data_IF_029826384297
#
_entry.id   IF_029826384297
#
_cell.length_a   1.000
_cell.length_b   1.000
_cell.length_c   1.000
_cell.angle_alpha   90.00
_cell.angle_beta   90.00
_cell.angle_gamma   90.00
#
_symmetry.space_group_name_H-M   'P 1'
#
loop_
_entity.id
_entity.type
_entity.pdbx_description
1 polymer ?
#
# COMPACT_ATOMS: atom_id res chain seq x y z
N UNK A 1 10.99 13.82 12.53
CA UNK A 1 12.17 13.05 12.76
C UNK A 1 12.95 12.10 11.91
N UNK A 2 13.96 11.58 12.18
CA UNK A 2 14.70 11.02 10.72
C UNK A 2 13.93 9.36 11.45
N UNK A 3 13.41 8.92 9.94
CA UNK A 3 12.83 7.14 9.71
C UNK A 3 14.39 6.64 9.39
N UNK A 4 15.56 6.94 9.75
CA UNK A 4 16.80 6.13 9.99
C UNK A 4 16.91 4.81 10.85
N UNK A 5 16.88 3.77 10.64
CA UNK A 5 17.27 2.36 11.13
C UNK A 5 16.08 1.89 11.59
N UNK A 6 14.25 2.61 10.76
CA UNK A 6 13.15 2.10 11.02
C UNK A 6 13.08 0.59 10.06
N UNK A 7 12.40 -0.21 10.72
CA UNK A 7 12.17 -1.24 9.97
C UNK A 7 10.71 -1.80 9.26
N UNK A 8 10.67 -1.48 7.79
CA UNK A 8 9.37 -1.05 7.11
C UNK A 8 8.78 -2.16 6.02
N UNK A 9 7.93 -2.95 6.69
CA UNK A 9 7.41 -4.17 5.38
C UNK A 9 6.58 -3.33 4.75
N UNK A 10 6.52 -3.70 3.50
CA UNK A 10 6.02 -3.21 2.36
C UNK A 10 4.99 -4.15 1.70
N UNK A 11 4.02 -3.81 1.02
CA UNK A 11 3.11 -4.73 0.20
C UNK A 11 2.78 -4.23 -1.55
N UNK A 12 2.71 -5.42 -1.98
CA UNK A 12 3.26 -4.58 -3.51
C UNK A 12 4.74 -3.58 -3.82
N UNK A 13 5.35 -4.14 -3.45
CA UNK A 13 6.57 -3.14 -3.22
C UNK A 13 7.60 -3.39 -4.94
N UNK A 14 6.57 -4.32 -6.04
CA UNK A 14 7.60 -4.77 -6.71
C UNK A 14 7.36 -3.51 -8.22
N UNK A 15 6.29 -2.34 -8.19
CA UNK A 15 6.16 -1.87 -9.01
C UNK A 15 5.16 -0.27 -8.36
N UNK A 16 4.82 0.77 -9.08
CA UNK A 16 3.97 2.31 -8.77
C UNK A 16 4.34 2.29 -7.28
N UNK A 17 3.28 2.95 -6.65
CA UNK A 17 3.48 3.25 -5.19
C UNK A 17 4.52 2.52 -4.17
N UNK A 18 3.90 1.26 -4.28
CA UNK A 18 4.96 0.39 -3.49
C UNK A 18 6.37 0.78 -3.58
N UNK A 19 6.85 0.54 -4.53
CA UNK A 19 8.37 0.30 -5.13
C UNK A 19 9.06 1.72 -4.94
N UNK A 20 8.25 2.85 -5.21
CA UNK A 20 8.26 4.48 -5.02
C UNK A 20 8.76 4.29 -3.88
N UNK A 21 7.70 4.03 -3.19
CA UNK A 21 7.77 4.37 -1.82
C UNK A 21 9.18 3.90 -0.61
N UNK A 22 9.29 2.28 -1.47
CA UNK A 22 10.23 1.45 -0.69
C UNK A 22 11.87 1.55 -0.85
N UNK A 23 12.02 2.47 -2.30
CA UNK A 23 13.05 3.46 -2.91
C UNK A 23 13.33 4.68 -1.72
N UNK A 24 12.13 5.53 -1.55
CA UNK A 24 12.14 6.90 -1.36
C UNK A 24 12.32 6.38 0.39
N UNK A 25 12.21 5.59 1.31
CA UNK A 25 12.20 5.11 2.55
C UNK A 25 13.59 4.88 2.82
N UNK A 26 13.97 3.65 2.03
CA UNK A 26 15.57 3.38 2.01
C UNK A 26 16.91 4.54 1.50
N UNK A 27 16.63 5.31 0.90
CA UNK A 27 17.62 6.44 0.69
C UNK A 27 17.18 7.41 1.78
N UNK A 28 15.93 7.40 2.79
CA UNK A 28 16.28 8.14 4.24
C UNK A 28 16.34 7.11 5.32
N UNK A 29 17.30 5.96 5.18
CA UNK A 29 17.75 4.87 6.01
C UNK A 29 17.39 3.82 6.69
N UNK A 30 16.06 4.08 6.20
CA UNK A 30 15.57 2.65 6.27
C UNK A 30 15.41 1.18 6.00
N UNK A 31 15.49 0.28 6.66
CA UNK A 31 15.51 -1.27 6.13
C UNK A 31 14.22 -1.24 5.77
N UNK A 32 14.17 -1.66 4.22
CA UNK A 32 12.85 -2.43 3.77
C UNK A 32 12.51 -3.42 3.38
N UNK A 33 11.33 -3.99 3.98
CA UNK A 33 10.82 -5.22 3.73
C UNK A 33 10.11 -5.55 2.62
N UNK A 34 10.34 -6.13 1.41
CA UNK A 34 9.64 -5.95 0.11
C UNK A 34 9.00 -6.94 -0.07
N UNK A 35 7.16 -6.90 -0.25
CA UNK A 35 6.52 -8.44 -0.92
C UNK A 35 5.91 -8.41 -1.67
N UNK A 36 6.12 -8.97 -2.56
CA UNK A 36 5.28 -8.84 -4.05
C UNK A 36 5.32 -10.28 -4.26
N UNK A 37 4.20 -10.65 -5.50
CA UNK A 37 4.07 -12.13 -6.15
C UNK A 37 5.67 -12.17 -6.86
N UNK A 38 5.53 -11.32 -7.64
CA UNK A 38 6.59 -11.03 -8.61
C UNK A 38 8.10 -11.27 -8.33
N UNK A 39 8.73 -12.72 -7.93
CA UNK A 39 9.95 -12.20 -7.35
C UNK A 39 11.07 -11.54 -7.88
N UNK A 40 11.37 -11.90 -9.52
CA UNK A 40 12.31 -11.01 -10.10
C UNK A 40 12.10 -9.70 -10.28
N UNK A 41 10.93 -9.22 -10.18
CA UNK A 41 11.06 -7.70 -9.91
C UNK A 41 11.05 -7.00 -8.62
N UNK A 42 10.77 -8.18 -7.44
CA UNK A 42 11.72 -7.89 -6.61
C UNK A 42 12.47 -7.87 -5.93
N UNK A 43 13.62 -8.95 -6.69
CA UNK A 43 15.08 -8.61 -6.53
C UNK A 43 15.58 -7.88 -7.38
N UNK A 44 14.94 -7.22 -8.51
CA UNK A 44 15.32 -6.24 -9.11
C UNK A 44 15.68 -4.98 -8.13
N UNK A 45 14.36 -4.67 -7.69
CA UNK A 45 14.04 -3.79 -7.04
C UNK A 45 14.99 -3.56 -5.55
N UNK A 46 14.57 -4.48 -5.10
CA UNK A 46 16.06 -4.66 -3.81
C UNK A 46 17.83 -4.47 -4.19
N UNK A 47 17.82 -4.95 -5.25
CA UNK A 47 19.36 -4.75 -5.87
C UNK A 47 19.49 -3.12 -6.01
N UNK A 48 18.56 -2.55 -6.80
CA UNK A 48 18.69 -1.06 -7.43
C UNK A 48 18.68 -0.63 -5.34
N UNK A 49 17.99 -0.69 -4.98
CA UNK A 49 18.32 -0.23 -3.39
C UNK A 49 19.36 -0.25 -3.03
N UNK A 50 20.16 -1.33 -2.94
CA UNK A 50 21.17 -1.82 -2.15
C UNK A 50 22.34 -1.44 -3.18
N UNK A 51 22.37 -1.18 -4.94
CA UNK A 51 23.47 -0.48 -5.49
C UNK A 51 23.42 1.45 -4.99
N UNK A 52 22.04 1.52 -4.65
CA UNK A 52 22.41 3.03 -4.02
C UNK A 52 22.83 3.20 -2.17
N UNK A 53 23.05 2.05 -1.89
CA UNK A 53 23.43 1.93 -0.58
C UNK A 53 22.43 1.92 0.48
N UNK A 54 21.14 1.92 0.13
CA UNK A 54 20.10 1.65 1.21
C UNK A 54 20.07 -0.26 1.86
N UNK A 55 18.98 -0.44 2.56
CA UNK A 55 18.84 -1.73 2.92
C UNK A 55 17.49 -2.68 2.60
N UNK A 56 17.57 -3.21 1.82
CA UNK A 56 16.50 -4.40 1.44
C UNK A 56 16.42 -5.89 1.77
N UNK A 57 15.20 -6.21 2.46
CA UNK A 57 15.24 -7.91 1.88
C UNK A 57 13.77 -8.06 1.48
N UNK A 58 13.58 -8.96 0.45
CA UNK A 58 12.34 -9.33 0.04
C UNK A 58 11.99 -10.85 0.01
N UNK A 59 11.11 -11.06 0.25
CA UNK A 59 9.72 -12.02 -0.23
C UNK A 59 8.70 -12.31 -1.24
N UNK A 60 8.89 -13.22 -1.79
CA UNK A 60 7.76 -13.77 -2.83
C UNK A 60 6.52 -13.73 -1.38
N UNK A 61 4.91 -12.71 -1.80
CA UNK A 61 3.94 -12.80 -1.10
C UNK A 61 3.09 -12.24 -1.79
N UNK A 62 2.25 -13.40 -1.89
CA UNK A 62 0.65 -13.43 -2.15
C UNK A 62 -0.66 -12.70 -0.61
N UNK A 63 -0.41 -11.58 -1.12
CA UNK A 63 -1.31 -11.12 -0.10
C UNK A 63 -3.05 -11.74 -0.17
N UNK A 64 -3.13 -12.44 -0.71
CA UNK A 64 -4.60 -13.58 -0.44
C UNK A 64 -4.22 -14.39 0.31
N UNK A 65 -3.22 -14.76 0.59
CA UNK A 65 -2.57 -15.89 1.36
C UNK A 65 -2.35 -15.36 2.84
N UNK A 66 -2.86 -15.76 4.18
CA UNK A 66 -2.37 -14.97 5.48
C UNK A 66 -0.93 -15.45 5.85
N UNK A 67 -0.83 -16.78 5.81
CA UNK A 67 0.44 -17.31 5.84
C UNK A 67 1.40 -16.39 5.16
N UNK A 68 1.22 -15.83 3.82
CA UNK A 68 2.83 -15.24 3.49
C UNK A 68 2.93 -13.75 3.83
N UNK A 69 1.26 -13.02 5.09
CA UNK A 69 1.79 -11.90 5.23
C UNK A 69 2.51 -12.12 6.49
N UNK A 70 2.15 -13.47 7.45
CA UNK A 70 2.84 -13.49 8.38
C UNK A 70 4.53 -14.00 8.50
N UNK A 71 4.82 -14.75 7.17
CA UNK A 71 6.06 -14.85 7.05
C UNK A 71 6.87 -13.55 6.42
N UNK A 72 6.40 -12.69 5.68
CA UNK A 72 6.62 -11.25 5.12
C UNK A 72 6.74 -10.54 6.54
N UNK A 73 6.05 -10.51 7.98
CA UNK A 73 6.68 -9.92 9.72
C UNK A 73 7.51 -10.50 9.50
N UNK A 74 7.41 -11.92 10.10
CA UNK A 74 8.94 -12.76 10.04
C UNK A 74 9.71 -12.75 9.80
N UNK A 75 10.05 -12.60 8.36
CA UNK A 75 11.53 -11.70 7.88
C UNK A 75 11.59 -10.50 8.09
N UNK A 76 11.20 -9.58 8.43
CA UNK A 76 11.21 -8.68 9.25
C UNK A 76 11.75 -8.80 10.66
N UNK A 77 11.37 -9.78 11.50
CA UNK A 77 11.98 -10.15 12.29
C UNK A 77 13.11 -10.62 12.90
N UNK A 78 13.13 -11.47 11.96
CA UNK A 78 14.27 -12.41 11.92
C UNK A 78 15.85 -11.61 11.21
N UNK A 79 15.62 -10.47 10.72
CA UNK A 79 16.38 -9.45 10.48
C UNK A 79 16.51 -8.61 11.24
N UNK A 80 16.02 -7.96 12.02
CA UNK A 80 16.37 -6.92 12.66
C UNK A 80 15.81 -7.03 14.33
N UNK A 81 14.98 -8.42 14.48
CA UNK A 81 15.03 -8.10 15.91
C UNK A 81 13.54 -7.76 16.03
N UNK A 82 12.54 -6.41 14.98
CA UNK A 82 11.43 -5.63 15.32
C UNK A 82 10.78 -5.51 13.89
N UNK A 83 9.87 -4.80 13.88
CA UNK A 83 8.79 -4.08 12.87
C UNK A 83 8.41 -2.24 13.13
N UNK A 84 8.74 -1.71 12.80
CA UNK A 84 8.22 -0.66 13.04
C UNK A 84 6.47 -0.10 12.16
N UNK A 85 6.73 -0.42 10.69
CA UNK A 85 5.71 0.25 9.73
C UNK A 85 5.34 -0.95 9.14
N UNK A 86 3.67 -1.47 8.90
CA UNK A 86 3.46 -2.11 7.83
C UNK A 86 2.84 -0.96 7.01
N UNK A 87 3.25 -1.48 5.63
CA UNK A 87 2.09 -0.82 4.32
C UNK A 87 1.56 -1.46 3.37
N UNK A 88 0.71 -1.42 3.79
CA UNK A 88 -0.78 -2.04 2.83
C UNK A 88 -0.72 -1.07 1.77
N UNK A 89 0.19 -1.67 0.85
CA UNK A 89 0.03 -0.86 -0.62
C UNK A 89 -0.38 -2.17 -1.73
N UNK A 90 -0.44 -2.99 -1.67
CA UNK A 90 -0.89 -3.75 -2.66
C UNK A 90 -2.22 -3.59 -2.90
N UNK A 91 -2.49 -3.74 -4.69
CA UNK A 91 -3.93 -3.45 -4.95
C UNK A 91 -4.42 -3.69 -6.72
N UNK A 92 -5.12 -4.10 -6.74
CA UNK A 92 -5.76 -4.15 -7.78
C UNK A 92 -6.83 -3.60 -8.84
N UNK A 93 -6.86 -3.52 -9.79
CA UNK A 93 -8.31 -2.81 -10.35
C UNK A 93 -8.59 -3.62 -11.80
N UNK A 94 -9.34 -4.24 -11.83
CA UNK A 94 -10.26 -4.98 -12.97
C UNK A 94 -11.90 -4.22 -13.22
N UNK A 95 -11.55 -3.11 -13.17
CA UNK A 95 -12.57 -1.92 -12.78
C UNK A 95 -13.40 -2.19 -14.47
N UNK A 96 -14.52 -2.59 -14.04
CA UNK A 96 -15.96 -2.48 -15.18
C UNK A 96 -17.26 -2.07 -14.95
N UNK A 97 -18.28 -1.71 -16.06
CA UNK A 97 -19.52 -1.57 -15.43
C UNK A 97 -20.01 -3.09 -14.83
N UNK A 98 -21.12 -2.75 -13.93
CA UNK A 98 -21.74 -3.97 -13.15
C UNK A 98 -22.48 -5.11 -14.38
N UNK A 99 -22.92 -4.48 -15.24
CA UNK A 99 -24.02 -5.28 -16.45
C UNK A 99 -22.33 -6.39 -17.40
N UNK A 100 -21.38 -5.43 -17.22
CA UNK A 100 -20.34 -6.60 -17.95
C UNK A 100 -20.22 -7.61 -16.93
N UNK A 101 -20.74 -7.96 -15.86
CA UNK A 101 -20.58 -9.41 -14.70
C UNK A 101 -19.54 -9.65 -14.55
N UNK A 102 -17.77 -9.09 -14.37
CA UNK A 102 -16.58 -9.80 -14.23
C UNK A 102 -16.62 -9.86 -13.01
N UNK A 103 -17.31 -10.93 -12.42
CA UNK A 103 -17.29 -11.50 -11.20
C UNK A 103 -16.57 -12.13 -10.37
N UNK A 104 -15.09 -12.50 -11.55
CA UNK A 104 -13.59 -13.15 -11.21
C UNK A 104 -13.28 -11.53 -10.81
N UNK A 105 -13.18 -10.88 -11.63
CA UNK A 105 -12.61 -9.75 -11.17
C UNK A 105 -12.86 -8.80 -9.94
N UNK A 106 -13.73 -9.17 -9.27
CA UNK A 106 -14.69 -8.47 -8.10
C UNK A 106 -14.61 -9.38 -7.23
N UNK A 107 -14.28 -10.63 -7.29
CA UNK A 107 -13.61 -11.44 -6.10
C UNK A 107 -12.20 -11.22 -6.44
N UNK A 108 -11.36 -11.31 -7.23
CA UNK A 108 -10.03 -10.61 -7.01
C UNK A 108 -9.94 -9.47 -6.80
N UNK A 109 -10.89 -8.14 -6.64
CA UNK A 109 -10.48 -7.11 -5.73
C UNK A 109 -10.92 -7.48 -4.36
N UNK A 110 -11.97 -7.76 -3.89
CA UNK A 110 -12.25 -8.26 -2.36
C UNK A 110 -10.71 -9.14 -1.99
N UNK A 111 -10.46 -9.84 -3.05
CA UNK A 111 -9.41 -10.91 -1.95
C UNK A 111 -7.79 -10.12 -1.76
N UNK A 112 -7.48 -9.70 -2.92
CA UNK A 112 -6.21 -8.52 -2.66
C UNK A 112 -6.59 -6.96 -2.17
N UNK A 113 -7.69 -6.06 -2.47
CA UNK A 113 -7.32 -4.95 -1.88
C UNK A 113 -8.09 -4.83 -0.30
N UNK A 114 -9.17 -5.93 -0.62
CA UNK A 114 -9.66 -5.55 1.14
C UNK A 114 -9.30 -7.19 2.03
N UNK A 115 -9.31 -7.76 1.51
CA UNK A 115 -9.12 -9.49 2.51
C UNK A 115 -7.26 -9.44 2.95
N UNK A 116 -6.66 -8.78 1.77
CA UNK A 116 -5.12 -8.93 1.52
C UNK A 116 -4.31 -7.27 2.77
N UNK A 117 -5.51 -6.36 2.85
CA UNK A 117 -4.72 -5.52 3.56
C UNK A 117 -5.23 -5.95 5.28
N UNK A 118 -6.57 -6.64 5.34
CA UNK A 118 -6.83 -6.95 6.91
C UNK A 118 -6.12 -8.42 7.49
N UNK A 119 -5.26 -9.11 5.85
CA UNK A 119 -4.11 -10.28 6.86
C UNK A 119 -3.18 -9.23 7.02
N UNK A 120 -2.30 -8.09 6.47
CA UNK A 120 -1.30 -7.25 6.83
C UNK A 120 -1.80 -6.82 8.05
N UNK A 121 -2.82 -6.50 8.17
CA UNK A 121 -2.98 -5.65 9.99
C UNK A 121 -2.71 -6.80 11.34
N UNK A 122 -3.15 -7.73 10.44
CA UNK A 122 -3.48 -9.31 11.60
C UNK A 122 -2.14 -9.69 11.67
N UNK A 123 -1.30 -9.55 11.08
CA UNK A 123 0.04 -10.15 10.77
C UNK A 123 1.08 -9.17 12.10
N UNK A 124 0.67 -8.18 11.60
CA UNK A 124 1.54 -6.96 12.17
C UNK A 124 1.06 -6.39 13.56
N UNK A 125 -0.46 -6.71 13.82
CA UNK A 125 -0.55 -6.36 15.05
C UNK A 125 -0.31 -7.12 16.25
N UNK A 126 -0.17 -8.42 16.58
CA UNK A 126 0.87 -9.37 17.28
C UNK A 126 1.73 -8.65 18.21
N UNK A 127 2.83 -7.92 16.82
CA UNK A 127 4.06 -7.68 16.80
C UNK A 127 4.23 -6.51 17.50
N UNK A 128 3.11 -5.20 16.83
CA UNK A 128 3.35 -3.99 17.54
C UNK A 128 2.65 -4.23 18.66
N UNK A 129 1.50 -4.94 19.40
CA UNK A 129 0.79 -5.45 20.74
C UNK A 129 2.38 -5.59 21.60
N UNK A 130 3.54 -6.56 21.43
CA UNK A 130 4.52 -6.35 22.03
C UNK A 130 5.41 -5.65 21.90
N UNK A 131 5.65 -5.18 20.79
CA UNK A 131 6.44 -3.92 20.93
C UNK A 131 5.83 -2.43 21.82
N UNK A 132 5.25 -2.02 22.40
CA UNK A 132 4.02 -1.39 22.70
C UNK A 132 4.41 -0.23 21.46
N UNK A 133 4.80 -0.12 20.19
CA UNK A 133 4.83 0.51 19.44
C UNK A 133 4.79 -0.41 17.90
N UNK A 134 4.20 0.67 17.40
CA UNK A 134 3.56 0.52 16.06
C UNK A 134 3.09 1.33 14.87
N UNK A 135 3.21 1.19 13.58
CA UNK A 135 2.58 2.50 12.59
C UNK A 135 1.99 1.33 11.69
N UNK A 136 0.52 1.33 11.31
CA UNK A 136 -0.22 0.94 10.58
C UNK A 136 -0.10 1.56 9.04
N UNK A 137 0.33 1.52 8.03
CA UNK A 137 -0.06 2.59 7.00
C UNK A 137 -1.23 1.84 5.58
N UNK A 138 -2.48 2.16 5.18
CA UNK A 138 -3.18 1.78 4.28
C UNK A 138 -3.35 2.32 3.43
N UNK A 139 -2.76 2.21 2.28
CA UNK A 139 -3.01 2.84 0.23
C UNK A 139 -4.45 2.50 0.41
N UNK A 140 -5.04 3.22 0.07
CA UNK A 140 -6.77 3.42 0.21
C UNK A 140 -6.51 4.23 -1.56
N UNK A 141 -7.54 4.82 -1.71
CA UNK A 141 -8.04 5.65 -3.04
C UNK A 141 -8.95 6.70 -2.68
N UNK A 142 -8.74 7.85 -3.60
CA UNK A 142 -9.94 8.73 -3.57
C UNK A 142 -11.17 8.08 -4.40
N UNK A 143 -11.18 6.69 -4.78
CA UNK A 143 -12.29 6.02 -4.92
C UNK A 143 -12.85 5.81 -4.00
N UNK A 144 -12.41 5.23 -3.05
CA UNK A 144 -13.17 5.26 -1.51
C UNK A 144 -13.85 5.77 -1.03
N UNK A 145 -13.45 7.51 -1.73
CA UNK A 145 -13.96 8.42 -0.84
C UNK A 145 -15.39 9.56 -2.07
N UNK A 146 -14.91 9.47 -2.89
CA UNK A 146 -16.20 9.82 -4.24
C UNK A 146 -16.04 8.82 -4.97
N UNK A 147 -17.18 8.00 -5.03
CA UNK A 147 -17.90 7.31 -6.62
C UNK A 147 -17.88 7.57 -7.48
N UNK A 148 -17.91 7.30 -8.58
CA UNK A 148 -17.56 6.90 -9.77
C UNK A 148 -17.84 5.87 -10.85
N UNK A 149 -18.60 5.98 -11.73
CA UNK A 149 -19.13 5.18 -12.65
C UNK A 149 -18.31 4.00 -13.20
N UNK A 150 -18.50 2.96 -13.27
CA UNK A 150 -17.42 1.69 -13.67
C UNK A 150 -16.33 1.43 -12.34
N UNK A 151 -16.60 2.05 -11.48
CA UNK A 151 -15.75 1.78 -10.17
C UNK A 151 -16.23 1.01 -8.72
N UNK A 152 -17.18 0.39 -9.53
CA UNK A 152 -18.50 -0.17 -8.29
C UNK A 152 -17.55 -0.74 -7.34
N UNK A 153 -17.38 -1.82 -7.32
CA UNK A 153 -16.91 -3.18 -6.78
C UNK A 153 -15.46 -2.61 -5.84
N UNK A 154 -14.84 -1.69 -6.76
CA UNK A 154 -13.17 -1.37 -6.37
C UNK A 154 -13.47 0.18 -5.22
N UNK A 155 -14.34 1.03 -5.55
CA UNK A 155 -14.87 1.84 -4.80
C UNK A 155 -14.91 1.43 -3.39
N UNK A 156 -16.18 0.12 -3.48
CA UNK A 156 -16.53 -0.58 -2.60
C UNK A 156 -15.62 -1.42 -1.84
N UNK A 157 -14.07 -1.68 -2.21
CA UNK A 157 -13.23 -2.40 -1.50
C UNK A 157 -12.25 -1.56 -0.86
N UNK A 158 -12.28 -0.42 -1.50
CA UNK A 158 -11.63 0.90 -0.76
C UNK A 158 -12.12 1.41 0.15
N UNK A 159 -13.54 1.85 0.27
CA UNK A 159 -14.09 2.22 1.20
C UNK A 159 -13.97 1.38 2.52
N UNK A 160 -14.07 -0.18 2.18
CA UNK A 160 -14.28 -0.92 3.61
C UNK A 160 -13.24 -0.96 4.21
N UNK A 161 -11.77 -0.69 3.23
CA UNK A 161 -11.06 -0.70 4.13
C UNK A 161 -10.56 0.45 4.67
N UNK A 162 -10.94 1.59 4.05
CA UNK A 162 -10.92 2.88 4.88
C UNK A 162 -11.60 3.01 6.49
N UNK A 163 -12.62 2.33 6.04
CA UNK A 163 -13.76 1.88 6.99
C UNK A 163 -12.97 1.35 8.40
N UNK A 164 -12.75 -0.24 7.63
CA UNK A 164 -11.34 -0.90 9.07
C UNK A 164 -10.36 -0.15 9.09
N UNK A 165 -9.71 0.82 8.80
CA UNK A 165 -8.30 1.58 9.61
C UNK A 165 -8.94 2.68 9.89
N UNK A 166 -10.13 3.69 9.91
CA UNK A 166 -10.45 4.12 10.86
C UNK A 166 -10.74 3.62 12.10
N UNK A 167 -11.58 2.17 12.43
CA UNK A 167 -12.06 1.72 12.69
C UNK A 167 -10.89 1.34 14.08
N UNK A 168 -9.76 0.71 13.41
CA UNK A 168 -8.05 0.26 13.83
C UNK A 168 -8.29 1.69 14.66
N UNK A 169 -7.38 2.62 13.91
CA UNK A 169 -7.55 4.01 14.88
C UNK A 169 -7.91 4.31 15.87
N UNK A 170 -8.93 3.89 16.09
CA UNK A 170 -10.33 4.43 17.74
C UNK A 170 -9.84 3.31 18.80
N UNK A 171 -9.29 1.97 17.80
CA UNK A 171 -9.27 0.63 19.20
C UNK A 171 -7.65 0.50 18.96
N UNK A 172 -6.77 0.79 18.57
CA UNK A 172 -5.06 1.15 18.47
C UNK A 172 -4.44 1.64 20.38
N UNK A 173 -5.26 2.41 20.67
CA UNK A 173 -4.82 2.57 22.42
C UNK A 173 -3.12 3.87 22.03
N UNK A 174 -2.98 4.32 22.57
CA UNK A 174 -1.65 5.37 22.50
C UNK A 174 -0.22 5.15 22.04
N UNK A 175 0.01 3.39 21.49
CA UNK A 175 1.21 2.67 21.06
C UNK A 175 1.37 2.37 19.91
N UNK A 176 -0.54 2.32 19.28
CA UNK A 176 -0.29 2.50 17.81
C UNK A 176 -0.62 3.24 16.67
N UNK A 177 0.03 3.91 15.70
CA UNK A 177 -0.49 5.01 14.64
C UNK A 177 -0.79 3.95 13.36
N UNK A 178 -2.36 4.97 13.11
CA UNK A 178 -2.73 4.32 12.33
C UNK A 178 -3.08 5.45 11.14
N UNK A 179 -2.80 5.67 9.45
CA UNK A 179 -2.42 5.90 8.72
C UNK A 179 -3.15 5.71 7.48
N UNK A 180 -4.75 6.39 6.98
CA UNK A 180 -5.11 6.27 5.62
C UNK A 180 -4.13 6.58 4.99
N UNK A 181 -3.91 6.75 3.05
CA UNK A 181 -3.18 7.22 2.33
C UNK A 181 -4.08 7.05 1.06
N UNK A 182 -4.88 8.04 0.22
CA UNK A 182 -5.76 8.14 -0.71
C UNK A 182 -5.37 9.24 -1.78
N UNK A 183 -4.56 7.94 -2.58
CA UNK A 183 -4.04 8.17 -3.54
C UNK A 183 -5.19 9.14 -4.90
N UNK A 184 -5.07 9.70 -5.75
CA UNK A 184 -5.87 10.05 -6.54
C UNK A 184 -5.51 9.17 -7.79
N UNK A 185 -5.25 9.69 -9.37
CA UNK A 185 -4.90 9.72 -10.47
C UNK A 185 -3.04 9.67 -10.01
N UNK A 186 -2.71 8.49 -10.27
CA UNK A 186 -1.05 8.32 -10.48
C UNK A 186 -0.64 7.23 -11.67
N UNK A 187 0.20 7.81 -12.25
CA UNK A 187 1.17 7.05 -12.91
C UNK A 187 2.07 5.96 -12.91
N UNK A 188 0.84 4.55 -12.74
CA UNK A 188 1.26 3.45 -12.73
C UNK A 188 0.94 2.39 -13.70
N UNK A 189 1.28 1.63 -13.32
CA UNK A 189 1.30 0.05 -14.02
C UNK A 189 -0.88 -0.66 -13.79
N UNK A 190 -1.11 0.49 -12.83
CA UNK A 190 -2.51 -0.29 -12.23
C UNK A 190 -3.92 0.01 -13.67
N UNK A 191 -3.44 0.58 -14.47
CA UNK A 191 -4.57 0.40 -15.65
C UNK A 191 -4.27 -0.75 -16.65
N UNK A 192 -3.32 -1.80 -16.36
CA UNK A 192 -3.09 -3.04 -17.31
C UNK A 192 -3.69 -4.03 -16.13
N UNK A 193 -4.56 -4.07 -15.13
CA UNK A 193 -5.31 -4.71 -14.67
C UNK A 193 -7.07 -4.54 -15.14
N UNK A 194 -7.29 -4.16 -15.81
CA UNK A 194 -8.46 -3.24 -16.29
C UNK A 194 -8.54 -4.83 -17.81
N UNK A 195 -9.92 -5.35 -17.45
CA UNK A 195 -10.28 -5.84 -18.50
C UNK A 195 -11.00 -5.69 -20.15
N UNK A 196 -12.03 -4.53 -19.13
CA UNK A 196 -12.82 -3.70 -19.77
C UNK A 196 -11.96 -3.09 -21.17
N UNK A 197 -12.03 -2.85 -22.23
CA UNK A 197 -10.72 -2.25 -23.03
C UNK A 197 -11.77 -0.96 -23.39
N UNK A 198 -12.62 -0.42 -23.75
CA UNK A 198 -13.17 1.03 -23.37
C UNK A 198 -13.11 1.55 -22.01
N UNK A 199 -13.10 0.96 -20.74
CA UNK A 199 -12.95 1.39 -19.43
C UNK A 199 -10.99 1.74 -19.58
N UNK A 200 -10.61 0.88 -19.98
CA UNK A 200 -9.09 0.99 -19.75
C UNK A 200 -8.44 2.18 -20.96
N UNK A 201 -9.30 2.25 -21.96
CA UNK A 201 -8.77 3.36 -23.03
C UNK A 201 -9.10 4.89 -22.33
N UNK A 202 -10.12 5.17 -21.49
CA UNK A 202 -11.01 5.72 -21.41
C UNK A 202 -10.20 6.20 -19.45
N UNK A 203 -9.76 5.65 -19.22
CA UNK A 203 -8.78 5.93 -17.76
C UNK A 203 -7.43 6.16 -18.24
N UNK A 204 -7.04 5.27 -19.02
CA UNK A 204 -5.90 5.25 -19.86
C UNK A 204 -5.65 6.99 -20.14
N UNK A 205 -6.18 7.60 -21.28
CA UNK A 205 -6.33 8.40 -21.76
C UNK A 205 -6.16 9.78 -20.22
N UNK A 206 -7.04 9.59 -19.45
CA UNK A 206 -7.32 10.39 -18.24
C UNK A 206 -5.78 10.41 -17.67
N UNK A 207 -5.27 9.04 -17.17
CA UNK A 207 -4.05 8.97 -16.60
C UNK A 207 -2.86 9.94 -17.31
N UNK A 208 -2.78 9.48 -18.69
CA UNK A 208 -1.90 10.35 -19.54
C UNK A 208 -1.87 12.12 -19.78
N UNK A 209 -2.81 12.37 -19.07
CA UNK A 209 -3.55 13.42 -19.26
C UNK A 209 -2.91 13.99 -17.87
N UNK A 210 -2.98 13.92 -16.93
CA UNK A 210 -3.28 14.26 -15.32
C UNK A 210 -2.49 13.75 -14.32
N UNK A 211 -2.40 12.38 -14.30
CA UNK A 211 -1.95 11.79 -13.81
C UNK A 211 -0.18 12.33 -13.23
N UNK A 212 -0.30 12.43 -11.68
CA UNK A 212 1.09 12.64 -10.90
C UNK A 212 1.94 11.19 -10.84
N UNK A 213 3.21 11.48 -10.52
CA UNK A 213 4.34 10.14 -10.65
C UNK A 213 4.43 10.08 -9.13
N UNK A 214 4.59 8.49 -8.76
CA UNK A 214 4.16 7.74 -7.58
C UNK A 214 4.80 8.13 -6.40
N UNK A 215 5.84 8.67 -6.81
CA UNK A 215 6.97 9.57 -5.62
C UNK A 215 6.06 10.51 -5.03
N UNK A 216 4.71 11.08 -5.73
CA UNK A 216 4.02 12.10 -4.67
C UNK A 216 3.73 11.78 -3.83
N UNK A 217 3.16 10.38 -3.27
CA UNK A 217 1.92 9.74 -2.93
C UNK A 217 3.44 8.78 -1.47
N UNK A 218 4.36 8.57 -2.10
CA UNK A 218 5.80 8.17 -1.53
C UNK A 218 6.14 8.87 -0.38
N UNK A 219 6.13 10.77 -0.94
CA UNK A 219 6.65 12.08 -0.07
C UNK A 219 5.59 11.96 0.79
N UNK A 220 4.32 11.49 0.50
CA UNK A 220 3.08 11.90 1.44
C UNK A 220 3.21 10.43 2.54
N UNK A 221 3.42 9.79 2.53
CA UNK A 221 3.71 8.37 3.28
C UNK A 221 4.62 8.48 4.11
N UNK A 222 5.81 8.81 3.49
CA UNK A 222 7.35 9.61 4.26
C UNK A 222 6.76 10.46 5.09
N UNK A 223 5.91 11.87 4.39
CA UNK A 223 5.68 12.65 5.92
C UNK A 223 5.17 12.19 7.26
N UNK A 224 3.77 10.74 7.16
CA UNK A 224 3.34 10.19 8.04
C UNK A 224 4.09 9.60 8.46
N UNK A 225 5.16 8.56 8.32
CA UNK A 225 6.11 8.03 9.34
C UNK A 225 7.03 8.59 10.17
N UNK A 226 7.69 9.84 9.64
CA UNK A 226 8.69 10.70 10.13
C UNK A 226 8.10 11.40 11.34
N UNK A 227 6.43 11.52 11.64
CA UNK A 227 5.88 11.96 12.70
C UNK A 227 6.53 11.58 13.68
N UNK A 228 6.78 13.04 15.42
CA UNK A 228 7.27 12.02 16.55
C UNK A 228 5.91 10.72 16.81
N UNK A 229 6.20 10.06 17.88
CA UNK A 229 5.39 8.88 18.34
C UNK A 229 3.94 9.36 18.71
N UNK A 230 3.79 10.49 19.72
CA UNK A 230 2.56 10.98 19.93
C UNK A 230 1.94 12.02 18.82
N UNK A 231 2.18 11.62 17.73
CA UNK A 231 1.44 12.39 16.18
C UNK A 231 1.53 11.41 15.56
N UNK A 232 -0.63 11.30 15.41
CA UNK A 232 -1.00 10.09 14.57
C UNK A 232 -1.66 11.20 13.59
N UNK A 233 -1.27 10.76 12.12
CA UNK A 233 -1.58 11.59 11.02
C UNK A 233 -2.82 10.23 9.98
N UNK A 234 -3.77 10.89 10.72
CA UNK A 234 -5.11 9.79 10.36
C UNK A 234 -5.21 9.41 8.84
N UNK A 235 -5.57 10.93 7.95
CA UNK A 235 -5.87 10.81 6.46
C UNK A 235 -4.58 11.51 6.00
N UNK A 236 -4.85 10.94 4.80
CA UNK A 236 -3.85 12.12 3.38
C UNK A 236 -4.55 11.55 2.24
N UNK A 237 -4.86 13.25 1.70
CA UNK A 237 -5.44 12.58 0.24
C UNK A 237 -4.81 13.45 -0.29
N UNK A 238 -3.95 12.71 -1.79
CA UNK A 238 -2.90 13.69 -2.50
C UNK A 238 -3.55 13.08 -4.05
N UNK A 239 -3.44 14.30 -4.57
CA UNK A 239 -4.09 13.75 -6.17
C UNK A 239 -4.00 14.68 -6.86
N UNK A 240 -3.71 14.66 -8.09
CA UNK A 240 -3.44 15.64 -9.23
C UNK A 240 -3.93 16.86 -9.30
N UNK A 241 -3.59 18.19 -8.94
CA UNK A 241 -4.61 19.53 -9.04
C UNK A 241 -5.66 19.60 -10.05
N UNK A 242 -5.24 18.64 -11.23
CA UNK A 242 -6.25 18.89 -12.52
C UNK A 242 -7.57 17.39 -11.89
N UNK A 243 -7.29 17.40 -10.88
CA UNK A 243 -8.12 16.17 -10.54
C UNK A 243 -9.69 16.88 -10.08
N UNK A 244 -10.65 17.50 -10.55
CA UNK A 244 -12.12 17.32 -9.98
C UNK A 244 -12.67 16.47 -8.79
#
# INVERSE_FOLDING_TARGET
>A
MSIAGKVIAITGASSGIGRATATLLAQHGALVVLGARNEDALKAVAGEITANGGKAVFRSTDVRQRSDLQELVALAIAHCGHLDVIINCAGIGPISRFDALDVEGWDAMIDVNLRGTLYGIAAALPVFARQESGHVVNVISTAGIQMVPTMGVYAATKNAVRTATEVLRQEAGPHLRVTEVSPGMIATSFIDSINDQPTRQSIGDRVRAIAIPPEAIARGILYAIEQPPEVDVGSIVIRPTAQA
#
